data_IF_245238420593
#
_entry.id   IF_245238420593
#
_cell.length_a   1.000
_cell.length_b   1.000
_cell.length_c   1.000
_cell.angle_alpha   90.00
_cell.angle_beta   90.00
_cell.angle_gamma   90.00
#
_symmetry.space_group_name_H-M   'P 1'
#
loop_
_entity.id
_entity.type
_entity.pdbx_description
1 polymer ?
#
# COMPACT_ATOMS: atom_id res chain seq x y z
N UNK A 1 6.85 8.43 -2.56
CA UNK A 1 5.20 9.05 -2.12
C UNK A 1 4.85 9.12 -3.25
N UNK A 2 4.19 10.33 -4.43
CA UNK A 2 3.40 10.44 -5.17
C UNK A 2 3.13 9.29 -6.08
N UNK A 3 3.86 8.72 -6.67
CA UNK A 3 3.68 7.34 -7.25
C UNK A 3 2.71 6.31 -6.76
N UNK A 4 2.42 5.96 -5.82
CA UNK A 4 1.94 5.26 -5.32
C UNK A 4 0.57 5.41 -5.28
N UNK A 5 -0.35 6.80 -5.17
CA UNK A 5 -1.30 7.22 -4.92
C UNK A 5 -2.14 6.62 -6.32
N UNK A 6 -1.72 7.03 -7.27
CA UNK A 6 -2.49 6.92 -8.49
C UNK A 6 -2.69 5.41 -8.51
N UNK A 7 -1.34 4.56 -8.44
CA UNK A 7 -1.54 2.95 -8.25
C UNK A 7 -2.54 2.61 -7.73
N UNK A 8 -2.83 2.61 -6.30
CA UNK A 8 -3.63 2.50 -5.20
C UNK A 8 -5.14 2.92 -5.60
N UNK A 9 -5.32 3.67 -6.94
CA UNK A 9 -6.70 4.65 -7.10
C UNK A 9 -6.80 3.55 -8.17
N UNK A 10 -6.28 3.24 -8.88
CA UNK A 10 -6.09 2.39 -9.92
C UNK A 10 -6.34 0.77 -9.88
N UNK A 11 -5.74 0.09 -8.88
CA UNK A 11 -6.40 -1.09 -8.22
C UNK A 11 -7.50 -1.15 -7.73
N UNK A 12 -8.04 0.18 -6.48
CA UNK A 12 -9.46 0.28 -6.18
C UNK A 12 -10.87 0.64 -7.49
N UNK A 13 -10.00 1.46 -8.52
CA UNK A 13 -11.28 1.51 -9.66
C UNK A 13 -11.07 0.40 -10.56
N UNK A 14 -9.72 -0.11 -10.81
CA UNK A 14 -9.89 -1.28 -12.14
C UNK A 14 -10.46 -2.87 -11.44
N UNK A 15 -10.46 -2.78 -9.51
CA UNK A 15 -10.31 -4.23 -9.27
C UNK A 15 -9.35 -5.49 -9.90
N UNK A 16 -8.09 -4.78 -10.91
CA UNK A 16 -7.53 -6.20 -11.52
C UNK A 16 -6.08 -5.40 -10.96
N UNK A 17 -5.37 -6.40 -10.39
CA UNK A 17 -4.36 -6.39 -9.62
C UNK A 17 -3.49 -7.83 -9.98
N UNK A 18 -4.20 -8.14 -11.67
CA UNK A 18 -3.26 -9.30 -11.68
C UNK A 18 -1.57 -8.83 -12.41
N UNK A 19 -1.11 -7.64 -12.80
CA UNK A 19 -0.29 -7.14 -13.32
C UNK A 19 0.35 -6.68 -12.34
N UNK A 20 -0.17 -6.65 -11.35
CA UNK A 20 0.80 -6.23 -10.17
C UNK A 20 1.18 -7.27 -9.29
N UNK A 21 3.09 -7.43 -9.17
CA UNK A 21 3.68 -8.86 -8.02
C UNK A 21 3.54 -8.03 -7.10
N UNK A 22 2.81 -9.24 -6.42
CA UNK A 22 2.99 -8.89 -4.81
C UNK A 22 4.26 -9.43 -4.35
N UNK A 23 5.24 -9.98 -5.30
CA UNK A 23 6.77 -10.33 -4.19
C UNK A 23 7.30 -8.83 -4.23
N UNK A 24 7.20 -8.05 -5.20
CA UNK A 24 8.22 -6.19 -5.53
C UNK A 24 7.19 -5.68 -4.14
N UNK A 25 5.99 -5.47 -3.93
CA UNK A 25 5.32 -5.17 -3.36
C UNK A 25 5.47 -5.78 -1.62
N UNK A 26 5.83 -6.86 -1.69
CA UNK A 26 6.32 -7.41 0.10
C UNK A 26 7.69 -6.87 0.18
N UNK A 27 8.90 -6.83 -0.65
CA UNK A 27 10.04 -6.51 -0.41
C UNK A 27 10.29 -4.73 -0.26
N UNK A 28 9.48 -3.87 -0.87
CA UNK A 28 8.95 -2.61 -0.56
C UNK A 28 8.00 -2.51 0.77
N UNK A 29 7.65 -3.15 1.33
CA UNK A 29 6.60 -3.29 2.55
C UNK A 29 7.98 -3.63 3.50
N UNK A 30 8.80 -4.95 3.41
CA UNK A 30 10.03 -4.94 4.57
C UNK A 30 10.82 -4.06 4.36
N UNK A 31 10.98 -3.20 3.55
CA UNK A 31 12.23 -2.18 3.35
C UNK A 31 12.10 -0.74 3.94
N UNK A 32 10.78 -0.72 4.07
CA UNK A 32 10.20 0.69 4.47
C UNK A 32 9.90 0.26 5.96
N UNK A 33 9.75 -1.29 6.35
CA UNK A 33 9.40 -1.63 7.83
C UNK A 33 11.00 -1.20 8.48
N UNK A 34 11.90 -1.69 7.75
CA UNK A 34 13.56 -2.02 8.41
C UNK A 34 14.19 -0.68 8.53
N UNK A 35 13.35 0.39 7.31
CA UNK A 35 13.80 1.76 7.72
C UNK A 35 13.25 2.62 8.45
N UNK A 36 12.05 2.77 8.83
CA UNK A 36 11.23 2.81 10.23
C UNK A 36 11.77 2.56 11.39
N UNK A 37 12.01 1.15 11.34
CA UNK A 37 13.36 0.77 12.77
C UNK A 37 14.15 1.32 12.75
N UNK A 38 14.74 1.38 11.77
CA UNK A 38 16.15 1.68 11.91
C UNK A 38 16.16 3.99 12.54
N UNK A 39 14.94 4.00 11.66
CA UNK A 39 14.69 5.59 12.32
C UNK A 39 14.25 5.56 13.68
N UNK A 40 13.42 4.86 14.30
CA UNK A 40 13.27 4.66 15.88
C UNK A 40 14.85 4.41 16.35
N UNK A 41 15.36 3.55 15.77
CA UNK A 41 16.88 3.20 16.61
C UNK A 41 17.99 4.58 16.53
N UNK A 42 17.66 5.76 15.60
CA UNK A 42 18.31 7.08 15.31
C UNK A 42 18.04 7.83 16.27
N UNK A 43 16.65 7.93 16.23
CA UNK A 43 16.11 8.85 16.97
C UNK A 43 15.21 9.86 16.01
N UNK A 44 15.86 9.57 14.74
CA UNK A 44 15.33 10.73 13.61
C UNK A 44 13.63 10.89 13.02
N UNK A 45 12.98 11.68 13.93
CA UNK A 45 11.85 12.12 13.46
C UNK A 45 11.74 11.71 11.96
N UNK A 46 12.27 12.53 10.60
CA UNK A 46 12.14 13.10 9.23
C UNK A 46 12.30 11.73 8.86
N UNK A 47 13.31 10.38 9.63
CA UNK A 47 13.26 9.44 8.50
C UNK A 47 12.27 8.25 8.78
N UNK A 48 11.72 8.30 10.49
CA UNK A 48 10.36 7.61 10.88
C UNK A 48 9.45 8.39 10.42
N UNK A 49 9.10 9.35 10.33
CA UNK A 49 7.71 10.28 9.22
C UNK A 49 7.69 9.23 8.01
N UNK A 50 8.53 9.69 7.18
CA UNK A 50 9.11 9.58 5.68
C UNK A 50 8.85 8.14 5.23
N UNK A 51 9.58 7.00 6.13
CA UNK A 51 9.47 6.11 6.00
C UNK A 51 7.99 4.62 6.21
N UNK A 52 7.45 5.55 7.55
CA UNK A 52 5.71 5.10 7.91
C UNK A 52 5.01 5.52 6.94
N UNK A 53 4.92 6.73 6.24
CA UNK A 53 3.88 7.12 5.05
C UNK A 53 3.85 6.10 4.13
N UNK A 54 5.14 5.85 3.48
CA UNK A 54 5.58 4.83 2.82
C UNK A 54 4.94 3.87 2.99
N UNK A 55 5.52 2.86 4.17
CA UNK A 55 5.15 1.67 4.94
C UNK A 55 3.82 1.25 4.49
N UNK A 56 2.77 2.34 5.17
CA UNK A 56 1.52 2.57 5.08
C UNK A 56 0.61 2.30 3.51
N UNK A 57 1.58 3.20 2.58
CA UNK A 57 0.88 3.10 1.73
C UNK A 57 1.17 1.34 0.39
N UNK A 58 2.37 1.43 0.62
CA UNK A 58 2.62 0.07 0.45
C UNK A 58 2.11 -1.26 0.97
N UNK A 59 1.85 -1.26 2.12
CA UNK A 59 1.13 -2.43 2.82
C UNK A 59 -0.27 -2.40 2.27
N UNK A 60 -1.03 -0.55 2.43
CA UNK A 60 -2.36 -1.02 1.76
C UNK A 60 -2.34 -1.78 0.49
N UNK A 61 -1.48 -1.45 -0.29
CA UNK A 61 -1.36 -1.48 -2.25
C UNK A 61 -1.10 -3.50 -2.31
N UNK A 62 0.08 -4.17 -0.94
CA UNK A 62 0.28 -5.37 -0.95
C UNK A 62 -1.13 -6.14 -0.58
N UNK A 63 -2.12 -5.28 0.55
CA UNK A 63 -2.88 -6.05 0.93
C UNK A 63 -4.29 -6.05 -0.21
N UNK A 64 -4.23 -5.03 -0.45
CA UNK A 64 -5.37 -4.94 -1.57
C UNK A 64 -4.73 -6.16 -2.69
N UNK A 65 -3.51 -6.03 -2.87
CA UNK A 65 -2.82 -7.62 -4.03
C UNK A 65 -3.45 -9.11 -3.73
N UNK A 66 -3.16 -9.19 -2.31
CA UNK A 66 -2.86 -10.60 -1.77
C UNK A 66 -4.91 -10.98 -1.39
N UNK A 67 -5.14 -9.55 -1.20
CA UNK A 67 -6.87 -10.07 -0.89
C UNK A 67 -7.74 -10.36 -2.21
N UNK A 68 -8.09 -11.68 -1.81
CA UNK A 68 -9.22 -12.00 -2.50
C UNK A 68 -10.32 -11.28 -3.13
N UNK A 69 -10.57 -11.63 -4.53
CA UNK A 69 -12.06 -10.77 -5.33
C UNK A 69 -13.09 -10.42 -4.06
N UNK A 70 -13.44 -11.06 -4.04
CA UNK A 70 -14.81 -11.04 -2.53
C UNK A 70 -14.37 -9.67 -1.45
N UNK A 71 -13.63 -9.81 -1.27
CA UNK A 71 -13.23 -8.86 -0.27
C UNK A 71 -12.49 -7.74 -0.86
N UNK A 72 -12.19 -7.58 -2.40
CA UNK A 72 -11.90 -6.40 -2.96
C UNK A 72 -12.81 -5.65 -3.36
N UNK A 73 -13.98 -6.60 -3.54
CA UNK A 73 -15.53 -6.11 -4.27
C UNK A 73 -15.78 -5.01 -2.33
N UNK A 74 -15.98 -5.94 -1.43
CA UNK A 74 -16.07 -4.87 -0.12
C UNK A 74 -15.67 -3.80 -0.03
N UNK A 75 -14.41 -3.89 0.15
CA UNK A 75 -13.55 -2.30 0.10
C UNK A 75 -13.59 -1.24 -0.92
N UNK A 76 -14.04 -1.60 -2.18
CA UNK A 76 -14.26 -0.95 -3.27
C UNK A 76 -15.63 0.09 -2.56
N UNK A 77 -16.66 -0.86 -2.37
CA UNK A 77 -17.82 -0.26 -2.20
C UNK A 77 -17.64 0.71 -0.55
N UNK A 78 -16.84 0.26 0.22
CA UNK A 78 -17.05 1.30 1.27
C UNK A 78 -16.30 2.17 0.57
N UNK A 79 -15.28 2.36 -0.29
CA UNK A 79 -14.63 3.50 -0.34
C UNK A 79 -15.07 4.66 -1.40
N UNK A 80 -15.75 3.82 -2.04
CA UNK A 80 -16.52 4.41 -3.53
C UNK A 80 -18.19 3.76 -3.53
N UNK A 81 -18.98 3.90 -2.97
CA UNK A 81 -20.15 3.48 -2.91
C UNK A 81 -21.57 4.32 -4.42
N UNK A 82 -20.72 4.88 -5.35
CA UNK A 82 -21.13 5.93 -5.84
C UNK A 82 -20.60 5.28 -7.61
N UNK A 83 -20.06 4.39 -7.67
CA UNK A 83 -19.57 3.92 -9.21
C UNK A 83 -20.75 2.88 -9.38
N UNK A 84 -21.87 2.91 -10.02
CA UNK A 84 -22.51 2.14 -10.47
C UNK A 84 -23.13 2.94 -11.91
#
# INVERSE_FOLDING_TARGET
MISFIPQAWRIVKSRDTSSISPVTYSLTVSGFGLWTAYGWGLGEWPLIVTNSVCFLLSAFILCMTLLPQNKKEAVAKSIDPASR
#
